data_IF_359607119945
#
_entry.id   IF_359607119945
#
_cell.length_a   1.000
_cell.length_b   1.000
_cell.length_c   1.000
_cell.angle_alpha   90.00
_cell.angle_beta   90.00
_cell.angle_gamma   90.00
#
_symmetry.space_group_name_H-M   'P 1'
#
loop_
_entity.id
_entity.type
_entity.pdbx_description
1 polymer ?
#
# COMPACT_ATOMS: atom_id res chain seq x y z
N UNK A 1 8.35 -16.20 7.46
CA UNK A 1 8.11 -14.81 8.01
C UNK A 1 6.70 -14.83 9.11
N UNK A 2 6.79 -14.35 10.28
CA UNK A 2 5.62 -13.90 10.76
C UNK A 2 5.04 -12.64 11.01
N UNK A 3 3.66 -12.52 10.56
CA UNK A 3 2.60 -11.11 10.40
C UNK A 3 2.50 -10.38 11.98
N UNK A 4 2.95 -9.06 12.52
CA UNK A 4 2.91 -8.80 13.26
C UNK A 4 1.70 -7.60 13.01
N UNK A 5 0.29 -7.74 13.25
CA UNK A 5 -0.38 -6.43 13.32
C UNK A 5 -0.56 -5.44 14.45
N UNK A 6 0.00 -3.99 14.26
CA UNK A 6 0.15 -2.92 14.65
C UNK A 6 -0.96 -2.28 14.84
N UNK A 7 -1.63 -1.59 15.79
CA UNK A 7 -2.17 -0.11 15.54
C UNK A 7 -1.35 0.88 16.10
N UNK A 8 -1.14 1.89 15.50
CA UNK A 8 -0.19 2.98 16.11
C UNK A 8 -1.29 4.31 15.89
N UNK A 9 -1.20 4.88 16.96
CA UNK A 9 -1.81 6.43 17.01
C UNK A 9 -1.24 7.53 16.09
N UNK A 10 0.13 7.39 16.46
CA UNK A 10 1.33 8.42 15.63
C UNK A 10 0.98 7.58 14.09
N UNK A 11 1.56 6.66 13.85
CA UNK A 11 1.24 6.45 12.27
C UNK A 11 0.11 6.75 11.65
N UNK A 12 -1.18 6.93 12.04
CA UNK A 12 -2.70 6.85 11.41
C UNK A 12 -2.64 8.46 11.90
N UNK A 13 -2.18 9.70 12.76
CA UNK A 13 -1.89 10.79 12.76
C UNK A 13 -0.96 11.72 11.48
N UNK A 14 0.08 10.60 11.28
CA UNK A 14 1.05 11.07 10.20
C UNK A 14 0.11 10.72 8.97
N UNK A 15 -0.28 9.47 8.74
CA UNK A 15 -1.30 9.10 7.71
C UNK A 15 -2.52 10.22 7.46
N UNK A 16 -2.92 10.77 8.53
CA UNK A 16 -4.37 11.64 8.41
C UNK A 16 -3.54 13.18 8.01
N UNK A 17 -2.50 13.74 8.42
CA UNK A 17 -2.03 14.81 7.71
C UNK A 17 -1.31 14.71 6.05
N UNK A 18 -0.68 13.36 5.75
CA UNK A 18 -0.38 13.30 4.94
C UNK A 18 -1.08 13.25 3.46
N UNK A 19 -1.83 12.14 4.13
CA UNK A 19 -3.17 12.58 3.09
C UNK A 19 -3.92 13.93 2.84
N UNK A 20 -4.27 14.75 3.78
CA UNK A 20 -5.03 15.66 3.77
C UNK A 20 -4.78 17.16 3.10
N UNK A 21 -3.03 16.81 3.02
CA UNK A 21 -2.08 17.19 2.25
C UNK A 21 -2.02 17.39 0.72
N UNK A 22 -2.60 16.24 0.19
CA UNK A 22 -2.54 15.74 -1.29
C UNK A 22 -1.55 16.44 -2.03
N UNK A 23 -0.18 15.73 -1.76
CA UNK A 23 1.33 16.39 -2.00
C UNK A 23 1.16 15.60 -3.33
N UNK A 24 0.61 13.83 -2.71
CA UNK A 24 1.01 13.35 -4.48
C UNK A 24 0.09 12.76 -4.77
N UNK A 25 0.36 12.16 -5.99
CA UNK A 25 -0.95 11.38 -6.41
C UNK A 25 -1.57 10.19 -5.81
N UNK A 26 -1.04 9.80 -4.46
CA UNK A 26 -1.20 8.46 -3.99
C UNK A 26 -2.36 8.88 -3.03
N UNK A 27 -2.46 10.06 -2.68
CA UNK A 27 -2.73 10.73 -1.56
C UNK A 27 -4.47 10.56 -1.93
N UNK A 28 -5.88 9.92 -0.83
CA UNK A 28 -7.18 10.07 -1.21
C UNK A 28 -7.42 10.63 -0.61
N UNK A 29 -8.43 11.16 -2.22
CA UNK A 29 -8.81 12.43 -2.17
C UNK A 29 -10.52 12.27 -1.63
N UNK A 30 -10.68 11.29 -1.52
CA UNK A 30 -11.94 10.61 -1.17
C UNK A 30 -12.44 10.61 0.03
N UNK A 31 -11.41 10.23 0.96
CA UNK A 31 -10.80 10.54 2.54
C UNK A 31 -10.82 12.28 2.90
N UNK A 32 -10.50 13.14 2.63
CA UNK A 32 -10.22 13.99 2.73
C UNK A 32 -11.57 14.77 2.51
N UNK A 33 -12.23 14.12 1.31
CA UNK A 33 -13.88 14.79 1.26
C UNK A 33 -14.30 14.30 2.53
N UNK A 34 -14.46 13.05 2.48
CA UNK A 34 -14.99 12.56 4.27
C UNK A 34 -14.51 13.04 5.54
N UNK A 35 -13.52 13.55 6.03
CA UNK A 35 -13.05 14.25 7.07
C UNK A 35 -13.39 15.56 6.86
N UNK A 36 -13.83 16.11 5.60
CA UNK A 36 -13.77 17.97 5.61
C UNK A 36 -15.32 17.55 5.40
N UNK A 37 -15.89 17.02 4.88
CA UNK A 37 -17.57 16.72 5.33
C UNK A 37 -17.95 16.40 6.96
N UNK A 38 -16.89 15.85 7.84
CA UNK A 38 -16.63 16.33 9.17
C UNK A 38 -16.59 17.52 10.04
N UNK A 39 -15.52 17.55 9.41
CA UNK A 39 -15.04 18.57 10.31
C UNK A 39 -15.06 20.63 9.88
N UNK A 40 -15.97 20.62 8.58
CA UNK A 40 -16.74 21.56 8.31
C UNK A 40 -15.11 21.95 7.15
N UNK A 41 -15.08 23.64 6.80
CA UNK A 41 -14.36 24.20 6.13
C UNK A 41 -12.43 24.43 6.93
N UNK A 42 -11.39 24.38 6.24
CA UNK A 42 -10.09 24.54 6.64
C UNK A 42 -10.03 26.22 7.12
N UNK A 43 -9.36 26.32 8.47
CA UNK A 43 -9.17 27.45 8.60
C UNK A 43 -8.01 28.43 7.83
N UNK A 44 -7.89 29.12 7.90
CA UNK A 44 -6.69 29.88 7.25
C UNK A 44 -5.53 29.02 7.91
N UNK A 45 -5.18 28.69 9.08
CA UNK A 45 -3.90 28.64 9.84
C UNK A 45 -3.74 27.18 9.28
N UNK A 46 -5.05 26.06 9.59
CA UNK A 46 -4.88 24.67 8.57
C UNK A 46 -4.37 24.82 7.35
N UNK A 47 -4.84 25.73 6.46
CA UNK A 47 -4.87 25.57 4.96
C UNK A 47 -3.27 26.34 4.63
N UNK A 48 -2.14 27.18 5.44
CA UNK A 48 -1.07 27.63 5.67
C UNK A 48 -0.18 26.36 6.17
N UNK A 49 -0.54 25.60 7.14
CA UNK A 49 0.03 24.37 7.78
C UNK A 49 0.18 23.27 6.33
N UNK A 50 -0.93 23.20 5.46
CA UNK A 50 -0.83 21.67 4.50
C UNK A 50 -0.19 22.46 3.37
N UNK A 51 -0.21 23.98 2.97
CA UNK A 51 0.46 24.05 1.96
C UNK A 51 2.15 24.13 2.26
N UNK A 52 2.41 24.51 3.85
CA UNK A 52 3.90 24.25 3.99
C UNK A 52 4.29 22.95 4.21
N UNK A 53 3.57 21.81 4.87
CA UNK A 53 3.87 20.51 4.54
C UNK A 53 4.00 19.84 3.05
N UNK A 54 2.96 20.52 2.23
CA UNK A 54 2.88 19.97 0.66
C UNK A 54 4.71 20.35 0.25
N UNK A 55 4.81 21.56 0.54
CA UNK A 55 6.04 21.97 -0.32
C UNK A 55 7.10 21.16 0.85
N UNK A 56 7.29 20.92 1.72
CA UNK A 56 8.03 19.84 2.26
C UNK A 56 8.38 18.43 2.37
N UNK A 57 7.30 17.81 1.68
CA UNK A 57 7.05 16.60 1.30
C UNK A 57 7.67 16.19 -0.12
N UNK A 58 7.31 17.14 -0.92
CA UNK A 58 7.79 17.27 -2.23
C UNK A 58 9.37 17.05 -2.58
N UNK A 59 10.19 18.31 -1.89
CA UNK A 59 11.06 18.45 -1.42
C UNK A 59 12.11 17.08 -0.78
N UNK A 60 11.64 16.73 0.42
CA UNK A 60 12.03 15.25 0.72
C UNK A 60 11.58 14.43 0.15
N UNK A 61 11.07 14.27 -1.04
CA UNK A 61 10.76 12.98 -1.82
C UNK A 61 11.71 13.07 -2.97
N UNK A 62 12.09 14.07 -3.39
CA UNK A 62 13.08 14.56 -4.14
C UNK A 62 14.49 13.68 -4.17
N UNK A 63 14.76 14.13 -2.55
CA UNK A 63 15.88 14.20 -2.03
C UNK A 63 15.80 13.04 -1.64
N UNK A 64 14.86 12.27 -2.01
CA UNK A 64 14.90 10.04 -1.33
C UNK A 64 14.48 9.93 0.38
N UNK A 65 14.47 11.47 1.02
CA UNK A 65 14.82 11.45 2.32
C UNK A 65 12.76 11.02 3.33
N UNK A 66 11.80 11.32 1.96
CA UNK A 66 10.73 11.25 2.74
C UNK A 66 10.51 9.67 3.23
N UNK A 67 10.69 8.92 2.70
CA UNK A 67 10.75 7.04 3.29
C UNK A 67 11.12 7.20 4.43
N UNK A 68 12.23 7.77 4.92
CA UNK A 68 12.68 7.44 5.61
C UNK A 68 12.25 8.31 7.07
N UNK A 69 11.96 9.30 7.06
CA UNK A 69 10.89 10.15 7.64
C UNK A 69 9.63 9.66 8.10
N UNK A 70 8.65 8.70 7.09
CA UNK A 70 7.51 8.41 7.30
C UNK A 70 7.77 6.95 8.39
N UNK A 71 8.84 6.28 7.79
CA UNK A 71 9.32 5.16 8.83
C UNK A 71 9.26 5.32 10.33
N UNK A 72 10.04 6.34 10.69
CA UNK A 72 10.21 6.73 11.87
C UNK A 72 8.74 6.97 12.45
N UNK A 73 7.63 7.27 11.83
CA UNK A 73 6.22 7.59 11.97
C UNK A 73 5.43 6.08 12.45
N UNK A 74 5.46 4.90 12.03
CA UNK A 74 5.89 3.69 11.78
C UNK A 74 6.74 2.95 12.69
N UNK A 75 7.25 3.19 13.52
CA UNK A 75 8.12 2.34 14.79
C UNK A 75 7.50 2.57 15.76
N UNK A 76 7.62 0.66 15.94
CA UNK A 76 6.26 0.59 17.30
C UNK A 76 7.44 0.99 18.80
N UNK A 77 8.12 1.88 18.65
CA UNK A 77 8.79 2.52 20.27
C UNK A 77 8.20 3.20 20.61
N UNK A 78 7.44 4.15 19.50
CA UNK A 78 6.93 5.56 20.27
C UNK A 78 5.24 5.30 20.56
N UNK A 79 4.56 4.39 19.35
CA UNK A 79 3.00 3.70 19.76
C UNK A 79 3.52 3.13 21.32
N UNK A 80 3.87 2.30 21.97
CA UNK A 80 3.63 1.79 23.52
C UNK A 80 3.90 3.21 24.33
N UNK A 81 4.54 4.10 24.09
CA UNK A 81 5.06 5.16 25.07
C UNK A 81 3.96 6.13 25.17
N UNK A 82 3.46 6.85 23.97
CA UNK A 82 2.07 7.18 23.67
C UNK A 82 0.77 6.87 24.33
N UNK A 83 0.75 5.65 24.05
CA UNK A 83 -0.42 4.88 25.13
C UNK A 83 -0.38 5.28 26.34
N UNK A 84 0.71 4.79 27.04
CA UNK A 84 0.70 5.12 28.52
C UNK A 84 1.00 6.29 28.93
N UNK A 85 1.49 7.35 28.60
CA UNK A 85 1.68 8.63 29.22
C UNK A 85 0.53 9.66 28.70
N UNK A 86 -0.34 9.26 27.50
CA UNK A 86 -1.24 10.06 27.12
C UNK A 86 -1.79 11.11 28.33
N UNK A 87 -2.33 10.61 29.20
CA UNK A 87 -3.01 11.02 30.77
C UNK A 87 -2.32 12.01 31.10
N UNK A 88 -0.67 12.24 31.00
CA UNK A 88 -0.06 13.23 31.20
C UNK A 88 0.00 14.74 30.49
N UNK A 89 -0.39 15.64 30.42
CA UNK A 89 0.27 16.51 29.66
C UNK A 89 2.00 17.09 29.74
N UNK A 90 2.82 16.19 30.26
CA UNK A 90 4.23 15.94 30.00
C UNK A 90 5.02 15.13 29.63
N UNK A 91 4.20 13.71 29.44
CA UNK A 91 4.27 12.74 28.59
C UNK A 91 4.42 13.17 26.98
N UNK A 92 3.47 14.39 26.60
CA UNK A 92 3.62 14.19 24.78
C UNK A 92 5.15 15.21 24.98
N UNK A 93 5.13 16.08 25.62
CA UNK A 93 6.85 17.15 25.48
C UNK A 93 7.87 16.13 25.88
N UNK A 94 8.38 15.58 26.29
CA UNK A 94 9.51 14.43 26.47
C UNK A 94 9.53 13.71 25.05
N UNK A 95 8.51 12.82 24.93
CA UNK A 95 8.32 11.71 23.64
C UNK A 95 7.99 12.34 22.37
N UNK A 96 7.78 13.94 21.70
CA UNK A 96 8.21 14.49 20.89
C UNK A 96 9.58 14.96 20.91
N UNK A 97 10.28 14.74 22.08
CA UNK A 97 12.02 15.35 22.31
C UNK A 97 12.50 13.85 21.28
N UNK A 98 12.16 12.83 21.38
CA UNK A 98 12.81 11.74 20.95
C UNK A 98 12.41 11.70 19.21
N UNK A 99 11.36 12.02 19.10
CA UNK A 99 10.47 11.73 17.58
C UNK A 99 11.14 13.40 16.95
N UNK A 100 11.63 14.59 17.34
CA UNK A 100 11.80 15.10 16.69
C UNK A 100 13.42 15.13 16.65
N UNK A 101 14.19 14.74 17.77
CA UNK A 101 15.86 15.04 17.62
C UNK A 101 15.93 13.60 16.18
N UNK A 102 15.26 12.75 16.40
CA UNK A 102 15.35 11.51 15.02
C UNK A 102 15.24 12.34 14.09
N UNK A 103 14.27 13.01 13.74
CA UNK A 103 13.83 13.73 12.26
C UNK A 103 14.83 14.80 12.26
N UNK A 104 15.10 15.47 13.15
CA UNK A 104 15.87 16.53 13.41
C UNK A 104 17.55 16.23 12.82
N UNK A 105 17.94 15.13 13.11
CA UNK A 105 19.03 14.14 12.64
C UNK A 105 19.03 13.88 11.04
N UNK A 106 17.71 13.76 10.67
CA UNK A 106 17.68 13.57 8.68
C UNK A 106 17.38 14.80 8.47
N UNK A 107 16.54 15.93 8.82
CA UNK A 107 16.55 17.22 7.86
C UNK A 107 16.63 18.18 8.80
N UNK A 108 16.62 19.58 8.17
CA UNK A 108 16.76 20.73 8.27
C UNK A 108 16.38 21.29 9.74
N UNK A 109 16.69 21.66 10.57
CA UNK A 109 16.17 22.17 11.87
C UNK A 109 14.71 22.47 11.95
N UNK A 110 14.63 23.54 11.23
CA UNK A 110 13.49 24.48 10.47
C UNK A 110 12.82 24.04 10.00
N UNK A 111 13.03 22.87 9.22
CA UNK A 111 11.73 21.71 8.00
C UNK A 111 11.27 20.85 9.08
N UNK A 112 11.76 20.49 10.03
CA UNK A 112 11.22 19.35 11.17
C UNK A 112 10.08 20.16 11.93
N UNK A 113 10.54 21.66 12.23
CA UNK A 113 9.49 22.50 13.15
C UNK A 113 8.66 22.38 12.12
N UNK A 114 8.22 23.05 10.91
CA UNK A 114 7.39 23.20 10.04
C UNK A 114 6.68 21.59 10.04
N UNK A 115 6.98 20.55 9.62
CA UNK A 115 6.43 19.49 9.77
C UNK A 115 5.92 18.93 11.13
N UNK A 116 6.21 19.38 12.33
CA UNK A 116 5.61 19.15 13.69
C UNK A 116 4.53 20.27 13.68
N UNK A 117 4.99 21.80 13.76
CA UNK A 117 3.65 21.90 14.05
C UNK A 117 2.70 21.92 13.01
N UNK A 118 2.45 21.13 11.16
CA UNK A 118 1.59 20.85 10.75
C UNK A 118 0.91 19.94 11.23
N UNK A 119 1.57 18.88 11.59
CA UNK A 119 0.87 17.94 12.88
C UNK A 119 0.24 18.40 13.83
N UNK A 120 0.94 19.66 14.33
CA UNK A 120 0.12 19.35 15.87
C UNK A 120 -1.42 20.72 16.00
N UNK A 121 -1.08 21.30 14.64
CA UNK A 121 -2.30 22.23 14.10
C UNK A 121 -3.46 21.14 13.37
N UNK A 122 -3.55 19.87 12.96
CA UNK A 122 -4.58 18.76 13.00
C UNK A 122 -4.12 18.28 14.15
N UNK A 123 -3.79 18.13 15.13
CA UNK A 123 -3.97 17.35 16.03
C UNK A 123 -5.24 16.93 16.76
N UNK A 124 -6.38 18.52 17.22
CA UNK A 124 -7.52 18.22 17.30
C UNK A 124 -8.22 17.63 16.47
N UNK A 125 -8.53 17.73 15.21
CA UNK A 125 -9.22 17.31 14.29
C UNK A 125 -8.95 15.37 14.32
N UNK A 126 -7.85 15.26 14.35
CA UNK A 126 -7.30 13.84 14.09
C UNK A 126 -8.22 13.42 15.77
N UNK A 127 -7.88 13.96 17.00
CA UNK A 127 -8.38 13.04 18.02
C UNK A 127 -9.51 12.88 17.80
N UNK A 128 -10.29 13.29 16.87
CA UNK A 128 -11.93 13.07 16.79
C UNK A 128 -12.05 12.37 15.88
N UNK A 129 -11.37 11.51 14.64
CA UNK A 129 -11.18 10.79 14.28
C UNK A 129 -10.96 9.69 14.61
N UNK A 130 -9.75 9.55 15.62
CA UNK A 130 -9.24 8.62 16.30
C UNK A 130 -9.97 7.97 17.30
N UNK A 131 -10.51 8.94 18.28
CA UNK A 131 -11.88 8.65 18.85
C UNK A 131 -12.70 7.40 18.34
N UNK A 132 -13.58 8.22 17.19
CA UNK A 132 -14.19 7.26 16.33
C UNK A 132 -13.83 6.06 16.12
N UNK A 133 -12.72 5.70 15.40
CA UNK A 133 -12.13 4.84 14.36
C UNK A 133 -11.06 3.85 14.95
N UNK A 134 -10.70 4.09 16.25
CA UNK A 134 -9.80 3.62 17.09
C UNK A 134 -10.30 2.27 17.91
N UNK A 135 -11.97 2.22 17.74
CA UNK A 135 -12.08 0.80 18.27
C UNK A 135 -12.39 0.01 17.11
N UNK A 136 -12.56 0.29 15.57
CA UNK A 136 -13.06 -0.44 14.59
C UNK A 136 -11.72 -0.92 14.06
N UNK A 137 -10.33 -0.17 14.15
CA UNK A 137 -9.16 -0.69 14.17
C UNK A 137 -8.89 -1.88 15.31
N UNK A 138 -9.43 -1.58 16.27
CA UNK A 138 -8.94 -2.84 17.44
C UNK A 138 -10.15 -3.99 17.31
N UNK A 139 -11.33 -4.03 17.06
CA UNK A 139 -12.07 -4.62 16.24
C UNK A 139 -11.61 -5.50 15.32
N UNK A 140 -11.16 -4.86 14.04
CA UNK A 140 -10.44 -5.51 13.19
C UNK A 140 -9.46 -6.46 13.35
N UNK A 141 -7.93 -5.92 14.66
CA UNK A 141 -7.37 -6.71 14.85
C UNK A 141 -7.54 -8.11 15.37
N UNK A 142 -8.53 -7.60 16.29
CA UNK A 142 -9.09 -9.07 16.30
C UNK A 142 -9.54 -10.25 15.65
N UNK A 143 -10.36 -9.83 14.73
CA UNK A 143 -10.67 -10.51 13.48
C UNK A 143 -9.82 -10.97 12.53
N UNK A 144 -8.69 -9.92 12.56
CA UNK A 144 -7.60 -10.23 11.56
C UNK A 144 -6.72 -11.28 12.04
N UNK A 145 -6.28 -11.44 13.66
CA UNK A 145 -5.74 -12.57 14.52
C UNK A 145 -6.11 -13.48 15.10
N UNK A 146 -7.87 -13.77 14.75
CA UNK A 146 -8.66 -15.35 14.85
C UNK A 146 -8.17 -15.77 13.55
N UNK A 147 -8.35 -15.12 12.40
CA UNK A 147 -8.18 -15.72 11.07
C UNK A 147 -6.97 -16.06 10.67
N UNK A 148 -6.34 -15.34 11.14
CA UNK A 148 -4.47 -15.52 10.74
C UNK A 148 -3.85 -16.97 10.83
N UNK A 149 -4.62 -17.25 12.39
CA UNK A 149 -4.33 -18.51 12.75
C UNK A 149 -4.29 -19.96 11.97
N UNK A 150 -5.27 -19.72 11.13
CA UNK A 150 -6.41 -20.41 10.09
C UNK A 150 -5.33 -20.57 8.67
N UNK A 151 -5.19 -19.26 8.52
CA UNK A 151 -4.34 -19.11 7.62
C UNK A 151 -2.94 -18.75 7.22
N UNK A 152 -2.21 -18.78 8.23
CA UNK A 152 -0.83 -18.98 8.43
C UNK A 152 0.27 -20.00 7.96
N UNK A 153 -0.09 -21.57 7.63
CA UNK A 153 0.52 -22.21 7.25
C UNK A 153 -0.14 -21.52 5.43
N UNK A 154 -1.21 -21.67 4.86
CA UNK A 154 -1.54 -20.63 4.19
C UNK A 154 -0.25 -19.63 3.63
N UNK A 155 -0.40 -18.66 4.16
CA UNK A 155 0.64 -17.59 3.91
C UNK A 155 1.79 -18.24 4.25
N UNK A 156 2.58 -18.84 4.74
CA UNK A 156 3.65 -19.02 4.70
C UNK A 156 4.57 -19.96 3.28
N UNK A 157 3.20 -20.80 2.60
CA UNK A 157 3.45 -21.36 1.19
C UNK A 157 3.26 -20.63 0.16
N UNK A 158 2.28 -18.94 0.36
CA UNK A 158 3.10 -18.10 0.04
C UNK A 158 3.83 -17.75 -0.58
N UNK A 159 4.27 -16.96 0.99
CA UNK A 159 6.14 -16.42 0.58
C UNK A 159 6.77 -17.22 -0.05
N UNK A 160 6.57 -18.44 -0.14
CA UNK A 160 7.96 -19.14 0.03
C UNK A 160 8.02 -19.14 -1.66
N UNK A 161 7.33 -19.79 -2.19
CA UNK A 161 6.78 -19.33 -4.05
C UNK A 161 7.24 -18.39 -4.57
N UNK A 162 6.29 -16.88 -3.77
CA UNK A 162 7.05 -15.59 -4.77
C UNK A 162 8.89 -15.67 -4.40
N UNK A 163 9.51 -15.94 -2.78
CA UNK A 163 10.69 -15.97 -2.57
C UNK A 163 11.53 -16.34 -4.03
N UNK A 164 10.86 -17.97 -4.53
CA UNK A 164 11.44 -18.41 -5.01
C UNK A 164 11.39 -17.62 -6.77
N UNK A 165 9.70 -17.18 -6.68
CA UNK A 165 9.93 -16.24 -7.96
C UNK A 165 10.63 -15.06 -7.90
N UNK A 166 10.85 -14.18 -6.92
CA UNK A 166 11.61 -13.02 -7.14
C UNK A 166 13.07 -13.30 -6.98
N UNK A 167 13.64 -14.62 -7.17
CA UNK A 167 14.73 -15.31 -6.71
C UNK A 167 15.65 -15.17 -5.16
N UNK A 168 14.69 -15.07 -4.14
CA UNK A 168 15.32 -14.87 -2.72
C UNK A 168 14.83 -15.56 -1.96
N UNK A 169 15.46 -15.50 -0.67
CA UNK A 169 15.33 -16.45 0.66
C UNK A 169 14.10 -15.94 1.11
N UNK A 170 13.33 -16.58 2.11
CA UNK A 170 12.57 -15.93 2.75
C UNK A 170 13.50 -15.55 4.36
N UNK A 171 13.46 -14.02 4.17
CA UNK A 171 14.22 -13.69 5.44
C UNK A 171 13.14 -13.94 6.46
N UNK A 172 13.86 -14.34 7.37
CA UNK A 172 13.49 -14.86 8.57
C UNK A 172 12.97 -13.67 9.72
N UNK A 173 13.01 -12.76 8.87
CA UNK A 173 12.55 -11.66 9.84
C UNK A 173 10.88 -11.50 9.63
N UNK A 174 10.05 -10.72 10.75
CA UNK A 174 9.17 -10.56 11.21
C UNK A 174 8.37 -9.66 10.10
N UNK A 175 7.13 -9.16 9.92
CA UNK A 175 6.51 -8.44 8.82
C UNK A 175 5.96 -7.07 9.98
N UNK A 176 5.69 -6.50 10.00
CA UNK A 176 4.87 -5.31 10.85
C UNK A 176 3.47 -4.71 9.84
N UNK A 177 2.33 -5.10 9.80
CA UNK A 177 1.15 -4.62 9.40
C UNK A 177 0.34 -3.61 10.06
N UNK A 178 0.92 -1.96 9.66
CA UNK A 178 0.24 -1.15 10.73
C UNK A 178 -1.17 -1.32 9.71
N UNK A 179 -2.21 -1.42 10.63
CA UNK A 179 -3.65 -1.04 10.43
C UNK A 179 -3.62 0.53 10.79
N UNK A 180 -4.47 0.90 9.51
CA UNK A 180 -4.70 2.66 9.14
C UNK A 180 -6.17 2.63 9.08
N UNK A 181 -6.56 3.88 9.41
CA UNK A 181 -8.06 4.16 9.33
C UNK A 181 -8.38 4.22 7.96
N UNK A 182 -9.39 3.23 7.42
CA UNK A 182 -10.61 4.18 5.89
C UNK A 182 -11.62 4.68 6.74
N UNK A 183 -11.46 6.04 6.22
CA UNK A 183 -12.93 6.41 6.64
C UNK A 183 -14.37 6.46 5.53
N UNK A 184 -13.62 6.11 3.92
CA UNK A 184 -14.97 5.47 3.43
C UNK A 184 -15.15 4.14 2.91
N UNK A 185 -16.10 3.64 3.25
CA UNK A 185 -16.69 2.72 3.11
C UNK A 185 -16.10 1.48 1.93
N UNK A 186 -16.44 0.60 2.17
CA UNK A 186 -15.75 -0.39 1.43
C UNK A 186 -14.33 -0.27 0.40
N UNK A 187 -13.90 0.85 0.67
CA UNK A 187 -12.43 1.07 0.09
C UNK A 187 -11.41 0.71 1.04
N UNK A 188 -10.51 -0.36 0.61
CA UNK A 188 -9.37 -0.44 1.11
C UNK A 188 -8.03 -0.43 0.44
N UNK A 189 -6.98 0.09 0.74
CA UNK A 189 -5.69 0.75 0.26
C UNK A 189 -4.42 -0.05 1.16
N UNK A 190 -3.38 -0.05 0.45
CA UNK A 190 -2.42 -0.52 0.98
C UNK A 190 -0.59 0.61 0.85
N UNK A 191 0.28 0.06 1.37
CA UNK A 191 1.10 0.82 1.06
C UNK A 191 2.63 -0.09 1.51
N UNK A 192 3.81 -0.49 1.34
CA UNK A 192 4.87 -0.75 1.42
C UNK A 192 5.63 0.61 2.17
N UNK A 193 5.70 0.84 3.54
CA UNK A 193 6.32 1.65 4.53
C UNK A 193 7.87 1.84 3.65
N UNK A 194 8.79 0.68 4.77
CA UNK A 194 10.11 0.25 4.79
C UNK A 194 9.96 -1.43 4.27
N UNK A 195 11.23 -2.07 4.37
CA UNK A 195 11.86 -3.26 4.50
C UNK A 195 11.16 -4.32 4.88
N UNK A 196 9.92 -4.24 6.55
CA UNK A 196 9.37 -4.95 6.81
C UNK A 196 8.34 -4.36 7.42
N UNK A 197 8.09 -3.91 6.98
CA UNK A 197 6.66 -3.28 7.04
C UNK A 197 6.18 -2.38 5.83
N UNK A 198 4.01 -2.30 6.42
CA UNK A 198 3.66 -2.34 5.81
C UNK A 198 2.14 -1.87 6.05
N UNK A 199 1.31 -0.82 5.79
CA UNK A 199 0.19 -0.39 6.07
C UNK A 199 -0.56 -0.84 5.18
N UNK A 200 -1.90 -1.02 5.89
CA UNK A 200 -3.19 -1.67 5.07
C UNK A 200 -4.11 -0.64 5.88
N UNK A 201 -5.07 0.58 4.36
CA UNK A 201 -6.05 0.92 5.17
C UNK A 201 -7.54 0.17 5.55
N UNK A 202 -7.88 0.23 6.63
CA UNK A 202 -9.24 -0.53 6.79
C UNK A 202 -10.27 0.36 7.18
N UNK A 203 -11.55 -0.44 6.55
CA UNK A 203 -13.10 0.05 7.31
C UNK A 203 -13.52 -1.25 8.00
N UNK A 204 -14.26 -1.03 9.07
CA UNK A 204 -14.94 -1.91 9.56
C UNK A 204 -14.84 -3.50 8.84
N UNK A 205 -13.92 -4.38 9.27
CA UNK A 205 -14.60 -6.06 8.76
C UNK A 205 -14.86 -6.64 9.19
N UNK A 206 -15.92 -7.58 8.78
CA UNK A 206 -17.18 -8.50 9.23
C UNK A 206 -16.47 -9.70 8.93
N UNK A 207 -16.16 -10.57 9.90
CA UNK A 207 -16.06 -11.95 10.59
C UNK A 207 -16.36 -12.98 9.33
N UNK A 208 -17.39 -12.89 8.86
CA UNK A 208 -18.53 -13.90 8.63
C UNK A 208 -18.73 -13.57 6.93
N UNK A 209 -18.18 -12.35 6.63
CA UNK A 209 -17.63 -11.69 5.16
C UNK A 209 -16.60 -12.18 4.71
N UNK A 210 -16.64 -13.62 4.22
CA UNK A 210 -15.32 -14.01 3.54
C UNK A 210 -14.46 -13.13 2.76
N UNK A 211 -15.31 -12.74 1.80
CA UNK A 211 -14.64 -12.03 0.67
C UNK A 211 -13.69 -10.67 1.12
N UNK A 212 -14.39 -10.16 2.56
CA UNK A 212 -13.51 -8.87 3.15
C UNK A 212 -12.26 -9.42 3.80
N UNK A 213 -12.16 -10.37 4.00
CA UNK A 213 -10.79 -11.13 4.53
C UNK A 213 -10.07 -11.41 3.55
N UNK A 214 -10.97 -11.89 2.58
CA UNK A 214 -10.25 -12.37 1.24
C UNK A 214 -9.00 -11.42 0.84
N UNK A 215 -10.13 -10.30 0.62
CA UNK A 215 -9.07 -8.81 0.09
C UNK A 215 -8.34 -8.45 1.21
N UNK A 216 -8.70 -8.49 2.50
CA UNK A 216 -7.76 -7.76 3.29
C UNK A 216 -5.96 -9.20 3.00
N UNK A 217 -6.27 -9.86 2.99
CA UNK A 217 -5.05 -10.80 2.63
C UNK A 217 -4.53 -10.45 1.20
N UNK A 218 -5.32 -10.50 0.40
CA UNK A 218 -4.32 -9.97 -1.02
C UNK A 218 -3.92 -8.81 -1.05
N UNK A 219 -4.32 -7.75 -0.30
CA UNK A 219 -3.92 -6.69 -0.14
C UNK A 219 -1.94 -6.69 0.74
N UNK A 220 -2.41 -7.35 2.02
CA UNK A 220 -1.34 -8.06 2.40
C UNK A 220 -0.21 -8.33 1.91
N UNK A 221 0.13 -9.58 0.97
CA UNK A 221 0.68 -10.11 0.28
C UNK A 221 1.11 -8.93 -1.04
N UNK A 222 0.47 -8.31 -1.34
CA UNK A 222 0.66 -7.30 -2.43
C UNK A 222 1.63 -6.50 -1.68
N UNK A 223 1.28 -5.73 -0.58
CA UNK A 223 1.84 -4.60 -0.25
C UNK A 223 3.23 -5.32 0.08
N UNK A 224 3.44 -6.80 1.30
CA UNK A 224 4.36 -7.28 1.11
C UNK A 224 5.80 -8.22 0.34
N UNK A 225 5.18 -8.16 -0.77
CA UNK A 225 5.65 -8.17 -2.33
C UNK A 225 6.75 -6.68 -2.37
N UNK A 226 5.71 -5.73 -2.50
CA UNK A 226 6.38 -4.45 -2.48
C UNK A 226 8.00 -4.27 -1.10
N UNK A 227 7.38 -4.79 -0.20
CA UNK A 227 8.20 -4.59 1.12
C UNK A 227 9.06 -5.43 1.46
N UNK A 228 9.35 -6.65 0.71
CA UNK A 228 10.14 -7.71 0.69
C UNK A 228 10.72 -8.09 0.00
N UNK A 229 10.46 -8.26 -1.49
CA UNK A 229 10.32 -8.92 -2.72
C UNK A 229 11.33 -7.73 -3.53
N UNK A 230 10.76 -6.62 -3.52
CA UNK A 230 11.12 -5.68 -4.43
C UNK A 230 12.28 -4.71 -3.92
N UNK A 231 13.29 -5.62 -4.04
CA UNK A 231 14.71 -4.45 -3.28
C UNK A 231 15.79 -3.76 -4.46
N UNK A 232 16.71 -3.27 -4.10
CA UNK A 232 17.10 -2.24 -5.53
C UNK A 232 17.84 -2.59 -6.06
N UNK A 233 18.40 -4.39 -6.09
CA UNK A 233 18.69 -4.95 -7.35
C UNK A 233 17.66 -5.79 -8.20
N UNK A 234 16.54 -5.46 -7.54
CA UNK A 234 15.24 -5.74 -8.95
C UNK A 234 14.69 -4.45 -9.56
N UNK A 235 15.03 -3.27 -8.50
CA UNK A 235 14.46 -2.33 -9.03
C UNK A 235 15.50 -2.05 -10.29
N UNK A 236 16.66 -2.35 -10.14
CA UNK A 236 18.02 -1.61 -11.00
C UNK A 236 17.87 -3.08 -12.42
N UNK A 237 17.18 -4.05 -11.63
CA UNK A 237 17.12 -5.21 -12.96
C UNK A 237 15.86 -4.64 -14.03
N UNK A 238 14.69 -4.42 -13.13
CA UNK A 238 13.52 -3.75 -14.56
C UNK A 238 14.12 -2.43 -14.83
N UNK A 239 14.97 -1.98 -14.51
CA UNK A 239 14.99 -0.44 -15.31
C UNK A 239 15.77 -0.82 -16.56
N UNK A 240 16.68 -1.65 -16.39
CA UNK A 240 17.43 -1.66 -16.81
C UNK A 240 16.70 -2.95 -18.39
N UNK A 241 15.67 -4.02 -18.15
CA UNK A 241 15.13 -4.31 -19.30
C UNK A 241 14.29 -3.28 -20.09
N UNK A 242 13.32 -1.99 -19.36
CA UNK A 242 12.84 -1.30 -19.44
C UNK A 242 13.26 -0.34 -20.66
N UNK A 243 14.71 0.20 -20.39
CA UNK A 243 15.81 0.90 -21.36
C UNK A 243 15.38 -0.34 -22.36
N UNK A 244 15.69 -1.50 -22.83
CA UNK A 244 15.96 -2.06 -24.06
C UNK A 244 14.64 -2.42 -24.22
N UNK A 245 13.56 -2.41 -24.00
CA UNK A 245 12.06 -2.95 -24.53
C UNK A 245 11.43 -1.64 -25.48
N UNK A 246 12.00 -0.33 -25.32
CA UNK A 246 11.30 1.08 -26.09
C UNK A 246 12.03 2.15 -25.71
N UNK A 247 13.68 1.97 -26.64
CA UNK A 247 13.97 3.62 -26.97
C UNK A 247 12.94 4.72 -27.19
N UNK A 248 12.21 4.54 -27.65
CA UNK A 248 11.15 5.87 -28.34
C UNK A 248 10.04 5.77 -27.07
N UNK A 249 9.53 5.16 -26.17
CA UNK A 249 8.96 5.35 -24.98
C UNK A 249 7.87 4.12 -25.51
N UNK A 250 6.31 3.99 -24.54
CA UNK A 250 4.92 3.02 -24.72
C UNK A 250 4.33 3.89 -25.31
N UNK A 251 3.74 3.54 -26.05
CA UNK A 251 2.66 3.90 -26.74
C UNK A 251 1.15 4.45 -25.81
N UNK A 252 1.07 3.61 -24.76
CA UNK A 252 0.11 3.48 -23.31
C UNK A 252 -0.10 4.62 -22.28
N UNK A 253 -0.72 5.44 -22.88
CA UNK A 253 -1.25 6.51 -21.84
C UNK A 253 -1.05 6.18 -20.42
N UNK A 254 -1.14 5.42 -19.82
CA UNK A 254 -1.08 5.14 -18.73
C UNK A 254 0.64 5.29 -18.03
N UNK A 255 1.30 4.31 -19.24
CA UNK A 255 2.91 4.51 -18.95
C UNK A 255 3.31 5.97 -18.78
N UNK A 256 2.37 6.74 -19.90
CA UNK A 256 2.96 8.23 -20.00
C UNK A 256 2.71 8.68 -18.84
N UNK A 257 1.55 8.39 -18.01
CA UNK A 257 1.21 9.32 -16.92
C UNK A 257 1.47 8.79 -15.48
N UNK A 258 2.19 7.76 -15.51
CA UNK A 258 2.71 6.57 -14.17
C UNK A 258 4.03 6.43 -14.20
N UNK A 259 4.85 6.39 -14.98
CA UNK A 259 6.12 5.77 -15.64
C UNK A 259 5.93 4.43 -16.04
N UNK A 260 6.52 3.98 -16.99
CA UNK A 260 6.73 2.41 -17.07
C UNK A 260 7.01 1.67 -16.23
N UNK A 261 8.11 1.97 -15.27
CA UNK A 261 8.86 1.20 -13.56
C UNK A 261 7.56 0.53 -13.08
N UNK A 262 6.70 2.34 -12.98
CA UNK A 262 6.01 1.82 -11.46
C UNK A 262 4.73 0.91 -11.97
N UNK A 263 4.15 1.04 -13.88
CA UNK A 263 3.57 -0.11 -14.16
C UNK A 263 3.55 -1.57 -14.52
N UNK A 264 5.31 -1.60 -14.98
CA UNK A 264 5.66 -3.04 -15.02
C UNK A 264 5.66 -3.51 -13.41
N UNK A 265 6.08 -2.90 -12.64
CA UNK A 265 6.38 -3.27 -11.23
C UNK A 265 5.07 -3.67 -10.33
N UNK A 266 4.02 -2.93 -10.77
CA UNK A 266 2.61 -3.12 -10.65
C UNK A 266 1.97 -4.40 -10.96
N UNK A 267 2.36 -4.64 -12.29
CA UNK A 267 1.90 -6.04 -13.06
C UNK A 267 2.54 -6.77 -12.81
N UNK A 268 3.86 -6.73 -12.39
CA UNK A 268 4.42 -8.04 -12.07
C UNK A 268 3.59 -8.38 -10.53
N UNK A 269 3.59 -7.65 -9.81
CA UNK A 269 3.26 -7.68 -8.59
C UNK A 269 2.06 -7.72 -8.17
N UNK A 270 1.00 -7.54 -9.43
CA UNK A 270 -0.80 -8.01 -9.43
C UNK A 270 -0.69 -9.40 -9.96
N UNK A 271 -0.12 -9.81 -10.49
CA UNK A 271 0.10 -11.34 -11.32
C UNK A 271 0.68 -12.32 -10.43
N UNK A 272 1.93 -12.06 -9.63
CA UNK A 272 2.40 -13.12 -8.35
C UNK A 272 1.23 -12.84 -6.89
N UNK A 273 0.30 -11.66 -6.90
CA UNK A 273 -0.44 -11.94 -5.91
C UNK A 273 -1.76 -13.22 -5.96
N UNK A 274 -2.15 -12.96 -7.04
CA UNK A 274 -2.77 -14.27 -7.32
C UNK A 274 -2.34 -15.67 -7.41
N UNK A 275 -1.30 -15.79 -6.66
CA UNK A 275 -0.84 -16.80 -6.09
C UNK A 275 -1.51 -17.00 -4.69
N UNK A 276 -2.08 -15.79 -4.10
CA UNK A 276 -2.90 -15.88 -3.19
C UNK A 276 -4.35 -16.58 -3.08
N UNK A 277 -4.76 -16.67 -4.56
CA UNK A 277 -5.94 -17.45 -5.05
C UNK A 277 -6.36 -18.35 -4.73
N UNK A 278 -4.74 -19.50 -5.47
CA UNK A 278 -4.74 -20.56 -4.65
C UNK A 278 -5.13 -21.21 -3.29
N UNK A 279 -4.98 -20.43 -2.28
CA UNK A 279 -4.82 -20.45 -1.14
C UNK A 279 -6.57 -19.76 -0.16
N UNK A 280 -7.22 -18.99 -1.32
CA UNK A 280 -8.03 -18.51 -1.21
C UNK A 280 -9.17 -19.39 -1.24
N UNK A 281 -9.04 -20.32 -2.91
CA UNK A 281 -10.07 -21.15 -3.11
C UNK A 281 -9.96 -22.34 -2.12
N UNK A 282 -8.77 -22.45 -1.14
CA UNK A 282 -8.22 -23.80 -0.55
C UNK A 282 -9.66 -23.47 0.62
N UNK A 283 -9.36 -22.18 1.20
CA UNK A 283 -10.48 -21.45 2.47
C UNK A 283 -11.65 -21.70 2.40
N UNK A 284 -11.97 -20.67 1.29
CA UNK A 284 -13.73 -20.28 0.98
C UNK A 284 -14.15 -21.61 -0.26
N UNK A 285 -13.52 -22.69 -0.25
CA UNK A 285 -13.54 -23.67 -1.52
C UNK A 285 -14.76 -22.97 -2.25
N UNK A 286 -14.27 -21.42 -2.89
CA UNK A 286 -15.14 -20.73 -3.98
C UNK A 286 -14.12 -21.18 -4.80
N UNK A 287 -15.16 -20.89 -5.84
CA UNK A 287 -13.76 -20.56 -7.36
C UNK A 287 -13.96 -19.49 -7.87
N UNK A 288 -12.71 -18.50 -7.75
CA UNK A 288 -13.22 -16.83 -8.45
C UNK A 288 -13.55 -16.83 -9.82
N UNK A 289 -14.27 -16.04 -9.96
CA UNK A 289 -14.51 -16.28 -11.75
C UNK A 289 -13.26 -14.57 -12.04
N UNK A 290 -12.66 -14.66 -12.41
CA UNK A 290 -11.52 -13.31 -12.94
C UNK A 290 -12.41 -12.67 -13.84
N UNK A 291 -13.13 -13.45 -14.90
CA UNK A 291 -13.93 -12.30 -16.11
C UNK A 291 -14.86 -12.03 -15.57
N UNK A 292 -15.64 -12.40 -14.83
CA UNK A 292 -16.93 -11.58 -13.90
C UNK A 292 -16.43 -10.79 -13.20
N UNK A 293 -15.05 -10.82 -12.93
CA UNK A 293 -14.60 -9.85 -12.03
C UNK A 293 -13.83 -8.82 -12.83
N UNK A 294 -13.58 -9.10 -13.81
CA UNK A 294 -12.92 -7.65 -15.32
C UNK A 294 -13.83 -7.42 -15.84
N UNK A 295 -15.32 -7.77 -16.01
CA UNK A 295 -16.27 -7.55 -17.03
C UNK A 295 -17.19 -6.45 -15.40
N UNK A 296 -17.19 -6.58 -14.37
CA UNK A 296 -17.57 -5.80 -13.21
C UNK A 296 -16.94 -4.57 -13.28
N UNK A 297 -15.54 -4.67 -13.68
CA UNK A 297 -14.65 -3.38 -13.15
C UNK A 297 -14.75 -2.61 -14.86
N UNK A 298 -14.73 -3.32 -15.96
CA UNK A 298 -14.98 -2.64 -17.03
C UNK A 298 -16.18 -2.12 -17.05
N UNK A 299 -16.98 -2.20 -16.51
CA UNK A 299 -18.73 -1.21 -16.11
C UNK A 299 -18.61 0.04 -15.53
N UNK A 300 -17.27 0.02 -14.80
CA UNK A 300 -17.37 1.07 -13.65
C UNK A 300 -16.08 1.67 -13.44
N UNK A 301 -15.14 1.50 -14.72
CA UNK A 301 -13.58 2.40 -14.34
C UNK A 301 -13.33 2.71 -15.67
N UNK A 302 -12.08 3.73 -15.40
CA UNK A 302 -11.59 4.33 -16.98
C UNK A 302 -10.74 3.50 -17.64
N UNK A 303 -10.57 3.01 -18.87
CA UNK A 303 -10.05 2.69 -19.56
C UNK A 303 -7.84 2.88 -19.11
N UNK A 304 -7.91 3.98 -18.67
CA UNK A 304 -6.74 4.58 -18.24
C UNK A 304 -6.22 4.69 -16.71
N UNK A 305 -7.21 3.56 -16.09
CA UNK A 305 -6.78 3.05 -14.53
C UNK A 305 -6.02 1.96 -14.47
N UNK A 306 -4.91 2.05 -13.70
CA UNK A 306 -4.03 1.07 -13.04
C UNK A 306 -4.95 -0.19 -13.07
N UNK A 307 -6.20 -0.04 -12.09
CA UNK A 307 -6.47 -1.71 -11.50
C UNK A 307 -7.57 -2.46 -12.67
N UNK A 308 -7.70 -1.56 -13.76
CA UNK A 308 -8.24 -1.68 -14.95
C UNK A 308 -7.06 -3.04 -15.62
N UNK A 309 -5.87 -2.22 -15.54
CA UNK A 309 -4.72 -2.70 -16.36
C UNK A 309 -4.50 -4.22 -15.47
N UNK A 310 -4.06 -4.22 -14.30
CA UNK A 310 -3.55 -4.85 -13.60
C UNK A 310 -4.72 -6.00 -13.56
N UNK A 311 -6.63 -6.30 -13.42
CA UNK A 311 -6.75 -7.44 -13.52
C UNK A 311 -6.66 -7.66 -15.14
N UNK A 312 -7.15 -7.01 -16.02
CA UNK A 312 -6.66 -7.57 -17.71
C UNK A 312 -5.02 -8.31 -17.36
N UNK A 313 -4.65 -8.07 -17.00
CA UNK A 313 -2.57 -8.70 -16.78
C UNK A 313 -3.03 -10.18 -15.70
N UNK A 314 -3.88 -9.58 -14.81
CA UNK A 314 -4.44 -11.09 -13.97
C UNK A 314 -5.01 -12.14 -14.70
N UNK A 315 -5.88 -11.71 -15.54
CA UNK A 315 -6.75 -12.87 -16.19
C UNK A 315 -5.74 -13.49 -17.36
N UNK A 316 -5.18 -12.09 -18.20
CA UNK A 316 -4.12 -13.19 -19.25
C UNK A 316 -2.95 -13.50 -18.64
N UNK A 317 -2.16 -13.29 -17.81
CA UNK A 317 -0.95 -13.64 -17.27
C UNK A 317 -1.34 -15.07 -16.71
N UNK A 318 -2.62 -15.19 -15.78
CA UNK A 318 -2.30 -16.74 -14.84
C UNK A 318 -1.95 -17.91 -14.79
N UNK A 319 -1.93 -18.59 -15.82
CA UNK A 319 -1.84 -20.35 -16.31
C UNK A 319 -0.27 -19.56 -16.33
N UNK A 320 0.49 -18.64 -16.89
CA UNK A 320 1.62 -18.64 -16.96
C UNK A 320 2.72 -18.00 -15.70
N UNK A 321 1.83 -17.34 -14.42
CA UNK A 321 2.12 -17.09 -13.31
C UNK A 321 2.08 -18.51 -12.76
N UNK A 322 1.44 -18.86 -12.99
CA UNK A 322 1.37 -20.54 -11.98
C UNK A 322 2.00 -21.16 -12.45
N UNK A 323 2.14 -21.42 -13.50
CA UNK A 323 3.66 -21.95 -13.94
C UNK A 323 5.01 -21.74 -13.31
N UNK A 324 5.01 -20.61 -13.21
CA UNK A 324 6.12 -20.19 -12.68
C UNK A 324 6.04 -20.70 -11.00
N UNK A 325 5.09 -20.48 -10.46
CA UNK A 325 5.21 -20.27 -8.87
C UNK A 325 4.88 -21.97 -8.34
N UNK A 326 4.54 -22.70 -9.64
CA UNK A 326 4.60 -24.17 -9.50
C UNK A 326 6.08 -24.74 -9.38
N UNK A 327 6.60 -24.54 -10.41
CA UNK A 327 7.92 -24.91 -10.74
C UNK A 327 9.20 -24.01 -9.76
N UNK A 328 8.78 -23.45 -9.10
CA UNK A 328 9.65 -22.60 -8.62
C UNK A 328 10.51 -21.49 -9.19
N UNK A 329 10.04 -21.20 -10.17
CA UNK A 329 10.90 -20.76 -11.47
C UNK A 329 11.19 -18.99 -11.36
N UNK A 330 12.28 -18.44 -11.28
CA UNK A 330 12.46 -17.52 -10.88
C UNK A 330 12.05 -16.32 -12.01
N UNK A 331 11.54 -15.22 -12.16
CA UNK A 331 11.42 -13.85 -12.75
C UNK A 331 12.67 -13.68 -13.61
N UNK A 332 12.28 -13.59 -15.04
CA UNK A 332 13.05 -13.64 -16.01
C UNK A 332 12.87 -12.92 -17.18
N UNK A 333 13.70 -13.01 -18.73
CA UNK A 333 13.32 -11.85 -19.65
C UNK A 333 12.41 -12.79 -20.01
N UNK A 334 11.70 -13.69 -20.27
CA UNK A 334 10.47 -14.15 -21.34
C UNK A 334 9.42 -13.79 -19.98
N UNK A 335 9.01 -13.82 -19.14
CA UNK A 335 8.16 -13.49 -17.94
C UNK A 335 7.98 -12.01 -18.37
N UNK A 336 9.17 -10.77 -18.22
CA UNK A 336 8.96 -9.58 -18.74
C UNK A 336 8.27 -9.19 -19.32
N UNK A 337 9.12 -9.76 -20.72
CA UNK A 337 8.43 -9.74 -22.07
C UNK A 337 7.34 -9.84 -22.48
N UNK A 338 6.02 -11.13 -21.65
CA UNK A 338 4.95 -11.17 -21.83
C UNK A 338 4.00 -10.10 -21.12
N UNK A 339 4.95 -9.52 -20.06
CA UNK A 339 4.13 -8.04 -18.91
C UNK A 339 3.90 -7.15 -19.86
N UNK A 340 5.28 -6.87 -20.19
CA UNK A 340 5.35 -5.75 -21.17
C UNK A 340 4.43 -5.51 -22.81
N UNK A 341 4.63 -6.78 -23.18
CA UNK A 341 3.36 -6.68 -24.66
C UNK A 341 2.62 -6.60 -24.06
N UNK A 342 1.40 -6.93 -22.96
CA UNK A 342 0.17 -6.16 -22.43
C UNK A 342 0.24 -5.22 -22.21
N UNK A 343 1.11 -4.73 -21.45
CA UNK A 343 1.18 -2.70 -21.07
C UNK A 343 1.22 -2.37 -22.45
N UNK A 344 2.03 -2.70 -23.14
CA UNK A 344 2.08 -1.81 -24.54
C UNK A 344 1.04 -1.87 -25.71
N UNK A 345 0.33 -3.12 -25.36
CA UNK A 345 -1.05 -3.06 -26.64
C UNK A 345 -2.18 -2.13 -25.26
N UNK A 346 -1.93 -2.08 -24.22
CA UNK A 346 -3.25 -1.33 -23.66
C UNK A 346 -3.56 0.12 -24.10
N UNK A 347 -4.63 0.56 -23.93
CA UNK A 347 -5.72 -0.47 -24.10
C UNK A 347 -6.64 -1.13 -25.16
N UNK A 348 -5.96 -1.16 -26.59
CA UNK A 348 -6.17 -1.74 -27.78
C UNK A 348 -6.52 -3.31 -27.63
N UNK A 349 -5.83 -3.76 -26.95
CA UNK A 349 -6.18 -5.48 -27.28
C UNK A 349 -7.26 -5.12 -25.95
N UNK A 350 -7.69 -4.82 -25.09
CA UNK A 350 -8.30 -5.09 -24.20
C UNK A 350 -9.71 -4.99 -25.06
N UNK A 351 -10.01 -3.72 -25.47
CA UNK A 351 -11.20 -3.77 -27.06
C UNK A 351 -11.18 -4.05 -27.42
N UNK A 352 -10.32 -5.07 -27.92
CA UNK A 352 -10.54 -5.99 -28.95
C UNK A 352 -11.14 -7.50 -28.61
N UNK A 353 -10.66 -7.76 -27.79
CA UNK A 353 -10.72 -8.84 -26.93
C UNK A 353 -12.35 -8.43 -26.10
N UNK A 354 -13.00 -7.27 -25.58
CA UNK A 354 -14.09 -7.44 -25.58
C UNK A 354 -15.47 -7.13 -26.62
N UNK A 355 -14.85 -6.60 -27.96
CA UNK A 355 -15.38 -6.97 -29.17
C UNK A 355 -15.84 -8.16 -29.59
N UNK A 356 -14.78 -8.80 -29.31
CA UNK A 356 -15.12 -10.66 -29.99
C UNK A 356 -15.44 -11.54 -29.11
N UNK A 357 -16.27 -10.94 -27.93
CA UNK A 357 -17.00 -11.81 -26.60
C UNK A 357 -18.52 -11.29 -26.40
#
# INVERSE_FOLDING_TARGET
MKLQFKISKLANQFFFVDNLSEWNIYCRRNYNKEWLNRFGKLTKKEKVALKNYRLLMRKYREENLYKKIRNIFYSGRYARYIERYAHYNDGLEKNNGELRKKIKKLILIKSADILFDSISTFYPKFQTVWKKYQPTLSYNKKIILKNYKDTKNALNSIFYRLASFYGKEIAKQDLDVYLIISPVKNYQGGKAIDKNKISIELNKLDYENKNQLIAFWFLVVHETIHAIFENQEYKKWIKQFIKQQSPLGSKSKIVKKLGAKEVLREIITATATTAADLLLIKITKEKIDWQKILKKQLKTSSLDDLNTLRRWAVYNLRETINKYLNNKRKIDKPFLKKCWTLIDNYPENLLQEIKNK
#
